data_IF_440825276617
#
_entry.id   IF_440825276617
#
_cell.length_a   1.000
_cell.length_b   1.000
_cell.length_c   1.000
_cell.angle_alpha   90.00
_cell.angle_beta   90.00
_cell.angle_gamma   90.00
#
_symmetry.space_group_name_H-M   'P 1'
#
loop_
_entity.id
_entity.type
_entity.pdbx_description
1 polymer ?
#
# COMPACT_ATOMS: atom_id res chain seq x y z
N UNK A 1 2.10 32.53 -10.40
CA UNK A 1 0.83 32.11 -8.67
C UNK A 1 2.04 31.87 -7.90
N UNK A 2 2.34 32.67 -7.16
CA UNK A 2 3.25 32.49 -5.94
C UNK A 2 4.12 31.15 -5.23
N UNK A 3 4.94 30.57 -5.58
CA UNK A 3 6.33 29.75 -5.12
C UNK A 3 6.59 30.18 -3.63
N UNK A 4 5.73 30.13 -2.49
CA UNK A 4 6.54 30.09 -1.11
C UNK A 4 7.27 29.37 -1.06
N UNK A 5 8.51 29.70 -1.11
CA UNK A 5 9.44 28.91 -0.86
C UNK A 5 9.83 28.20 0.31
N UNK A 6 9.49 26.79 -0.30
CA UNK A 6 9.33 25.88 1.27
C UNK A 6 11.02 25.83 1.70
N UNK A 7 11.09 26.88 3.10
CA UNK A 7 12.38 27.23 3.65
C UNK A 7 12.56 26.01 3.87
N UNK A 8 13.38 25.09 3.62
CA UNK A 8 14.53 23.87 4.03
C UNK A 8 15.42 24.58 5.04
N UNK A 9 14.66 25.08 6.53
CA UNK A 9 15.80 25.42 7.72
C UNK A 9 17.38 24.45 7.36
N UNK A 10 18.12 24.85 6.61
CA UNK A 10 19.62 24.43 6.59
C UNK A 10 20.44 24.59 7.84
N UNK A 11 19.94 24.65 9.16
CA UNK A 11 20.40 24.31 10.32
C UNK A 11 20.52 23.68 9.93
N UNK A 12 21.98 22.63 10.86
CA UNK A 12 21.98 20.87 10.96
C UNK A 12 21.48 20.71 12.50
N UNK A 13 20.26 19.61 12.35
CA UNK A 13 19.85 19.31 13.74
C UNK A 13 21.17 19.02 14.60
N UNK A 14 21.20 19.82 15.64
CA UNK A 14 22.09 19.00 16.83
C UNK A 14 21.47 18.04 17.80
N UNK A 15 21.06 17.12 16.99
CA UNK A 15 21.00 16.16 17.73
C UNK A 15 21.88 15.28 18.52
N UNK A 16 23.16 15.83 18.65
CA UNK A 16 23.67 14.90 19.53
C UNK A 16 24.23 15.79 20.85
N UNK A 17 23.64 16.71 20.74
CA UNK A 17 23.40 17.28 21.98
C UNK A 17 22.37 17.01 22.79
N UNK A 18 21.53 16.30 22.58
CA UNK A 18 20.03 15.48 23.06
C UNK A 18 20.14 14.69 23.96
N UNK A 19 19.85 14.32 25.22
CA UNK A 19 19.75 12.63 25.86
C UNK A 19 19.35 11.87 25.24
N UNK A 20 19.15 10.54 25.84
CA UNK A 20 18.42 9.63 24.94
C UNK A 20 16.87 9.81 24.94
N UNK A 21 16.56 9.91 26.17
CA UNK A 21 14.68 10.65 26.31
C UNK A 21 14.51 11.57 25.66
N UNK A 22 14.79 12.70 25.43
CA UNK A 22 14.59 13.98 24.60
C UNK A 22 14.91 12.90 23.51
N UNK A 23 15.62 12.54 22.71
CA UNK A 23 15.66 12.30 21.35
C UNK A 23 14.70 11.30 20.75
N UNK A 24 14.71 10.62 21.79
CA UNK A 24 13.01 9.29 21.37
C UNK A 24 11.72 10.16 21.48
N UNK A 25 11.37 11.36 22.42
CA UNK A 25 10.32 11.97 22.32
C UNK A 25 9.96 12.93 21.16
N UNK A 26 11.63 13.75 21.11
CA UNK A 26 11.45 14.48 19.75
C UNK A 26 11.21 13.86 18.45
N UNK A 27 11.63 12.24 18.45
CA UNK A 27 11.45 11.39 17.65
C UNK A 27 10.22 11.29 17.05
N UNK A 28 9.46 10.55 18.16
CA UNK A 28 7.90 10.40 18.18
C UNK A 28 6.69 11.96 18.07
N UNK A 29 7.06 12.79 18.06
CA UNK A 29 6.40 14.13 17.59
C UNK A 29 7.01 14.42 16.37
N UNK A 30 8.34 14.55 15.93
CA UNK A 30 8.34 14.38 14.43
C UNK A 30 7.69 13.17 13.68
N UNK A 31 7.72 11.90 14.04
CA UNK A 31 6.75 11.07 13.11
C UNK A 31 5.05 11.54 13.36
N UNK A 32 4.80 11.81 14.93
CA UNK A 32 3.18 12.36 14.82
C UNK A 32 3.16 13.82 13.54
N UNK A 33 4.03 14.41 13.64
CA UNK A 33 4.23 15.48 12.96
C UNK A 33 4.03 15.10 11.11
N UNK A 34 4.44 14.15 11.10
CA UNK A 34 4.66 13.69 9.74
C UNK A 34 3.50 12.99 9.46
N UNK A 35 2.45 12.29 9.94
CA UNK A 35 1.43 11.67 10.00
C UNK A 35 0.50 12.66 9.59
N UNK A 36 0.36 13.54 10.14
CA UNK A 36 -0.65 15.04 10.50
C UNK A 36 -0.43 15.39 9.10
N UNK A 37 0.99 15.66 8.49
CA UNK A 37 1.39 16.43 6.84
C UNK A 37 0.90 15.14 6.42
N UNK A 38 0.74 14.15 6.27
CA UNK A 38 0.30 12.99 5.43
C UNK A 38 -1.17 13.12 5.09
N UNK A 39 -2.17 13.35 6.30
CA UNK A 39 -3.53 13.38 6.76
C UNK A 39 -4.19 14.75 5.36
N UNK A 40 -3.01 15.82 6.05
CA UNK A 40 -3.72 17.40 4.72
C UNK A 40 -3.35 17.18 3.77
N UNK A 41 -2.29 15.87 3.17
CA UNK A 41 -2.24 15.89 1.82
C UNK A 41 -3.50 14.99 1.19
N UNK A 42 -3.38 14.13 2.02
CA UNK A 42 -5.00 13.27 1.64
C UNK A 42 -5.94 14.07 1.23
N UNK A 43 -6.28 14.99 2.60
CA UNK A 43 -7.47 16.41 1.76
C UNK A 43 -6.98 16.81 0.44
N UNK A 44 -6.16 17.44 0.74
CA UNK A 44 -5.79 17.75 -0.69
C UNK A 44 -5.99 17.49 -1.77
N UNK A 45 -5.50 16.16 -2.62
CA UNK A 45 -5.87 15.62 -2.90
C UNK A 45 -7.12 14.87 -3.26
N UNK A 46 -7.60 14.90 -2.44
CA UNK A 46 -9.17 14.70 -2.51
C UNK A 46 -9.97 16.09 -3.05
N UNK A 47 -9.46 16.92 -2.57
CA UNK A 47 -10.12 18.25 -3.44
C UNK A 47 -9.29 18.73 -4.59
N UNK A 48 -8.63 18.46 -5.02
CA UNK A 48 -7.66 18.14 -6.49
C UNK A 48 -8.55 17.16 -7.42
N UNK A 49 -9.04 16.52 -6.95
CA UNK A 49 -9.57 15.34 -7.23
C UNK A 49 -11.24 16.15 -7.96
N UNK A 50 -11.97 16.53 -6.76
CA UNK A 50 -13.15 17.13 -6.71
C UNK A 50 -13.25 18.16 -7.98
N UNK A 51 -12.01 19.06 -7.80
CA UNK A 51 -12.50 20.46 -8.24
C UNK A 51 -11.42 19.81 -10.08
N UNK A 52 -10.85 18.40 -10.23
CA UNK A 52 -10.12 18.10 -11.43
C UNK A 52 -8.65 19.07 -11.56
N UNK A 53 -8.52 19.29 -10.81
CA UNK A 53 -7.09 20.27 -10.61
C UNK A 53 -5.88 19.54 -11.12
N UNK A 54 -6.03 18.38 -11.29
CA UNK A 54 -4.84 17.92 -12.53
C UNK A 54 -5.24 18.35 -14.10
N UNK A 55 -6.12 18.67 -14.17
CA UNK A 55 -6.89 18.72 -15.90
C UNK A 55 -6.26 20.58 -16.06
N UNK A 56 -6.38 21.40 -15.10
CA UNK A 56 -5.64 22.48 -14.94
C UNK A 56 -3.78 22.57 -14.92
N UNK A 57 -3.46 21.31 -14.37
CA UNK A 57 -1.48 21.15 -14.70
C UNK A 57 -1.19 20.36 -15.75
N UNK A 58 -2.57 20.52 -17.05
CA UNK A 58 -2.23 19.53 -18.17
C UNK A 58 -2.02 18.04 -17.66
N UNK A 59 -2.03 17.45 -16.50
CA UNK A 59 -1.99 16.34 -16.31
C UNK A 59 -3.33 15.52 -16.42
N UNK A 60 -3.13 13.81 -17.27
CA UNK A 60 -4.14 13.19 -17.92
C UNK A 60 -4.79 12.50 -16.96
N UNK A 61 -4.28 12.34 -15.58
CA UNK A 61 -5.23 11.57 -14.80
C UNK A 61 -4.41 12.51 -12.88
N UNK A 62 -5.65 11.84 -11.90
CA UNK A 62 -4.69 12.24 -10.45
C UNK A 62 -3.85 11.54 -10.19
N UNK A 63 -3.62 10.65 -10.94
CA UNK A 63 -2.74 9.53 -10.35
C UNK A 63 -0.68 10.47 -11.49
N UNK A 64 -1.31 10.65 -12.49
CA UNK A 64 -0.29 10.85 -13.48
C UNK A 64 0.35 12.41 -12.58
N UNK A 65 -0.84 13.53 -11.67
CA UNK A 65 -0.33 14.42 -11.09
C UNK A 65 0.34 14.04 -10.01
N UNK A 66 -0.05 13.21 -9.57
CA UNK A 66 0.97 12.99 -7.97
C UNK A 66 2.53 12.32 -8.33
N UNK A 67 2.45 11.53 -9.34
CA UNK A 67 3.49 10.63 -9.80
C UNK A 67 4.52 12.44 -10.79
N UNK A 68 4.01 13.28 -11.64
CA UNK A 68 4.55 13.77 -12.23
C UNK A 68 4.81 15.70 -11.75
N UNK A 69 4.19 15.73 -11.12
CA UNK A 69 3.79 17.24 -10.21
C UNK A 69 4.18 17.16 -8.79
N UNK A 70 3.88 15.88 -8.15
CA UNK A 70 4.00 15.54 -6.43
C UNK A 70 5.75 15.11 -6.50
N UNK A 71 5.92 14.35 -7.29
CA UNK A 71 7.07 13.92 -7.24
C UNK A 71 6.90 12.16 -6.53
N UNK A 72 5.67 11.84 -6.53
CA UNK A 72 5.41 10.07 -5.76
C UNK A 72 6.60 9.16 -7.23
N UNK A 73 6.54 8.09 -6.49
CA UNK A 73 6.62 7.21 -6.89
C UNK A 73 5.33 6.17 -6.68
N UNK A 74 5.26 5.76 -8.44
CA UNK A 74 3.88 5.06 -8.37
C UNK A 74 3.05 4.22 -7.45
N UNK A 75 4.11 3.47 -6.88
CA UNK A 75 3.41 3.07 -5.78
C UNK A 75 2.83 4.04 -4.91
N UNK A 76 4.07 5.04 -4.31
CA UNK A 76 3.56 5.91 -2.84
C UNK A 76 2.54 6.96 -3.63
N UNK A 77 2.01 7.02 -5.12
CA UNK A 77 0.81 8.09 -5.21
C UNK A 77 -0.10 6.81 -5.51
N UNK A 78 0.08 5.89 -5.99
CA UNK A 78 -1.36 4.60 -5.85
C UNK A 78 -1.80 4.51 -4.27
N UNK A 79 -1.00 4.25 -3.73
CA UNK A 79 -1.12 4.04 -1.86
C UNK A 79 -2.07 5.11 -1.52
N UNK A 80 -1.68 6.57 -1.86
CA UNK A 80 -2.20 7.66 -1.28
C UNK A 80 -3.41 8.14 -1.66
N UNK A 81 -3.85 7.63 -3.16
CA UNK A 81 -5.50 7.73 -3.45
C UNK A 81 -6.22 6.97 -3.63
N UNK A 82 -5.42 5.40 -3.36
CA UNK A 82 -6.83 4.64 -2.64
C UNK A 82 -6.75 4.91 -1.56
N UNK A 83 -5.58 5.52 -0.32
CA UNK A 83 -6.30 5.79 1.08
C UNK A 83 -7.39 6.98 1.07
N UNK A 84 -6.85 8.22 0.71
CA UNK A 84 -8.12 8.93 -0.06
C UNK A 84 -8.97 8.96 0.00
N UNK A 85 -9.21 7.88 -1.40
CA UNK A 85 -10.76 8.16 -1.65
C UNK A 85 -11.53 6.99 -0.35
N UNK A 86 -10.71 6.04 0.07
CA UNK A 86 -11.45 5.26 1.15
C UNK A 86 -11.94 5.90 2.67
N UNK A 87 -10.62 6.67 2.79
CA UNK A 87 -11.55 7.83 4.32
C UNK A 87 -12.29 8.58 3.53
N UNK A 88 -12.64 9.19 2.33
CA UNK A 88 -14.10 9.51 1.96
C UNK A 88 -15.22 9.27 1.88
N UNK A 89 -14.88 7.51 1.52
CA UNK A 89 -16.16 6.38 2.28
C UNK A 89 -16.28 6.04 3.25
N UNK A 90 -15.31 5.95 3.99
CA UNK A 90 -15.47 5.81 5.42
C UNK A 90 -14.53 6.27 6.56
N UNK A 91 -15.25 7.50 7.05
CA UNK A 91 -14.05 8.67 7.63
C UNK A 91 -13.67 8.12 8.43
N UNK A 92 -14.24 7.44 9.97
CA UNK A 92 -13.69 6.96 10.95
C UNK A 92 -12.30 6.61 10.69
N UNK A 93 -11.71 6.32 9.24
CA UNK A 93 -10.02 5.88 9.02
C UNK A 93 -9.42 6.19 9.14
N UNK A 94 -9.78 8.12 9.13
CA UNK A 94 -8.89 9.45 9.27
C UNK A 94 -8.39 9.34 10.46
N UNK A 95 -8.93 8.79 11.59
CA UNK A 95 -8.30 9.03 12.89
C UNK A 95 -7.08 8.07 13.37
N UNK A 96 -7.46 6.66 12.24
CA UNK A 96 -6.42 5.54 12.51
C UNK A 96 -5.50 5.66 11.77
N UNK A 97 -4.95 7.10 10.39
CA UNK A 97 -4.21 6.63 9.73
C UNK A 97 -3.56 8.07 10.26
N UNK A 98 -4.21 9.15 11.34
CA UNK A 98 -3.14 10.06 12.07
C UNK A 98 -2.69 9.31 13.60
N UNK A 99 -3.27 8.44 14.19
CA UNK A 99 -2.53 8.15 14.79
C UNK A 99 -1.80 7.09 15.24
N UNK A 100 -1.37 6.83 13.50
CA UNK A 100 -0.21 5.19 12.89
C UNK A 100 -0.74 4.42 13.13
N UNK A 101 -2.37 3.71 13.76
CA UNK A 101 -2.37 2.34 13.57
C UNK A 101 -2.67 1.97 12.41
N UNK A 102 -3.16 2.40 12.10
CA UNK A 102 -3.36 2.05 10.21
C UNK A 102 -2.01 2.59 9.26
N UNK A 103 -2.01 1.79 8.50
CA UNK A 103 -0.57 2.36 7.62
C UNK A 103 -1.56 2.52 5.97
N UNK A 104 -1.08 3.72 5.17
CA UNK A 104 -1.54 3.42 3.45
C UNK A 104 -1.40 1.94 2.88
N UNK A 105 -0.59 1.56 3.15
CA UNK A 105 0.31 0.14 2.48
C UNK A 105 -1.05 -0.85 2.93
N UNK A 106 -1.68 -1.08 4.03
CA UNK A 106 -2.75 -1.87 4.69
C UNK A 106 -4.33 -1.47 4.23
N UNK A 107 -4.32 -0.36 3.97
CA UNK A 107 -5.35 0.82 3.45
C UNK A 107 -5.62 0.17 1.94
N UNK A 108 -4.80 0.12 1.42
CA UNK A 108 -4.23 -0.15 -0.06
C UNK A 108 -4.85 -1.94 -0.37
N UNK A 109 -4.39 -1.99 0.39
CA UNK A 109 -4.40 -3.56 0.49
C UNK A 109 -6.05 -4.43 0.35
N UNK A 110 -6.57 -3.76 2.04
CA UNK A 110 -8.31 -3.66 1.91
C UNK A 110 -8.72 -3.08 0.82
N UNK A 111 -8.50 -2.08 -0.06
CA UNK A 111 -9.37 -1.58 -1.11
C UNK A 111 -9.15 -2.38 -1.81
N UNK A 112 -8.31 -3.44 -2.46
CA UNK A 112 -7.90 -4.28 -3.26
C UNK A 112 -8.54 -5.46 -3.56
N UNK A 113 -8.34 -5.68 -1.73
CA UNK A 113 -9.12 -7.19 -1.78
C UNK A 113 -10.30 -6.66 -1.52
N UNK A 114 -11.62 -5.55 -1.47
CA UNK A 114 -12.90 -5.21 -1.52
C UNK A 114 -13.30 -5.27 -2.70
N UNK A 115 -12.34 -4.70 -3.57
CA UNK A 115 -12.94 -4.68 -5.03
C UNK A 115 -12.66 -6.04 -5.78
N UNK A 116 -11.68 -6.91 -5.26
CA UNK A 116 -11.61 -8.43 -5.93
C UNK A 116 -13.27 -9.32 -5.60
N UNK A 117 -13.20 -9.12 -4.09
CA UNK A 117 -14.50 -9.56 -3.49
C UNK A 117 -15.57 -9.02 -4.66
N UNK A 118 -15.85 -7.71 -4.94
CA UNK A 118 -17.23 -7.07 -5.38
C UNK A 118 -17.80 -7.65 -7.28
N UNK A 119 -15.84 -7.55 -7.53
CA UNK A 119 -15.71 -8.37 -8.67
C UNK A 119 -16.78 -9.75 -9.11
N UNK A 120 -16.05 -10.96 -8.03
CA UNK A 120 -16.24 -12.11 -8.25
C UNK A 120 -18.07 -12.04 -7.74
N UNK A 121 -18.59 -11.39 -6.72
CA UNK A 121 -19.97 -11.11 -6.88
C UNK A 121 -20.77 -10.62 -7.94
N UNK A 122 -20.18 -9.75 -8.48
CA UNK A 122 -20.65 -9.44 -9.95
C UNK A 122 -20.40 -10.28 -11.06
N UNK A 123 -19.66 -11.24 -11.03
CA UNK A 123 -19.81 -12.78 -11.56
C UNK A 123 -20.44 -13.84 -11.52
N UNK A 124 -20.63 -13.50 -10.08
CA UNK A 124 -21.60 -14.70 -9.62
C UNK A 124 -23.49 -14.29 -9.54
N UNK A 125 -23.94 -14.30 -11.03
CA UNK A 125 -25.69 -14.42 -10.82
C UNK A 125 -25.58 -15.88 -10.62
N UNK A 126 -26.20 -16.06 -9.40
CA UNK A 126 -26.79 -17.41 -8.84
C UNK A 126 -26.64 -17.32 -7.66
N UNK A 127 -27.59 -17.49 -6.48
CA UNK A 127 -28.46 -17.60 -5.09
C UNK A 127 -28.43 -16.74 -4.57
N UNK A 128 -28.80 -15.49 -4.76
CA UNK A 128 -29.54 -14.90 -3.46
C UNK A 128 -29.45 -15.47 -2.15
N UNK A 129 -29.78 -14.99 -1.44
CA UNK A 129 -29.43 -15.30 0.00
C UNK A 129 -28.30 -15.60 0.93
N UNK A 130 -27.84 -14.83 1.59
CA UNK A 130 -26.57 -15.01 2.37
C UNK A 130 -24.75 -14.74 1.78
N UNK A 131 -24.88 -13.00 1.98
CA UNK A 131 -23.60 -12.56 1.81
C UNK A 131 -23.78 -11.25 2.33
N UNK A 132 -23.69 -11.34 3.42
CA UNK A 132 -23.54 -9.50 4.69
C UNK A 132 -22.15 -8.87 3.50
N UNK A 133 -22.91 -7.49 3.27
CA UNK A 133 -22.23 -6.37 3.62
C UNK A 133 -20.71 -7.01 4.64
N UNK A 134 -19.13 -7.15 3.69
CA UNK A 134 -17.74 -7.45 4.45
C UNK A 134 -17.90 -6.19 5.33
N UNK A 135 -17.71 -5.91 6.44
CA UNK A 135 -18.21 -5.35 7.19
C UNK A 135 -16.66 -4.47 7.03
N UNK A 136 -16.58 -3.61 6.28
CA UNK A 136 -15.45 -3.09 5.96
C UNK A 136 -14.45 -2.63 7.11
N UNK A 137 -15.86 -2.20 8.30
CA UNK A 137 -14.92 -1.40 9.86
C UNK A 137 -14.55 -2.52 9.98
N UNK A 138 -15.46 -3.83 10.06
CA UNK A 138 -14.25 -5.19 10.49
C UNK A 138 -13.53 -5.46 10.38
N UNK A 139 -13.24 -5.67 8.91
CA UNK A 139 -11.50 -6.16 8.28
C UNK A 139 -10.56 -5.04 8.73
N UNK A 140 -11.21 -3.57 8.73
CA UNK A 140 -10.03 -2.46 9.03
C UNK A 140 -9.78 -2.96 10.51
N UNK A 141 -11.31 -2.66 11.87
CA UNK A 141 -10.32 -3.17 13.03
C UNK A 141 -9.25 -4.41 12.76
N UNK A 142 -9.33 -5.09 12.01
CA UNK A 142 -8.33 -6.27 12.50
C UNK A 142 -7.11 -6.37 11.60
N UNK A 143 -6.77 -4.71 10.75
CA UNK A 143 -5.86 -4.52 10.52
C UNK A 143 -5.03 -3.31 11.10
N UNK A 144 -5.76 -3.18 11.92
CA UNK A 144 -5.16 -2.15 13.17
C UNK A 144 -3.56 -2.74 13.63
N UNK A 145 -2.94 -1.76 13.65
CA UNK A 145 -1.13 -2.16 13.89
C UNK A 145 -0.89 -3.53 13.43
N UNK A 146 -0.94 -4.10 12.49
CA UNK A 146 -0.22 -4.74 11.54
C UNK A 146 0.48 -4.19 10.57
N UNK A 147 1.46 -5.37 10.69
CA UNK A 147 2.54 -4.51 9.55
C UNK A 147 1.65 -5.16 8.21
N UNK A 148 2.43 -4.78 6.80
CA UNK A 148 2.45 -4.87 5.67
C UNK A 148 2.19 -6.25 5.30
N UNK A 149 2.84 -7.11 5.84
CA UNK A 149 3.21 -8.57 5.98
C UNK A 149 1.47 -9.20 6.52
N UNK A 150 1.46 -8.53 8.17
CA UNK A 150 0.39 -9.55 8.49
C UNK A 150 -1.05 -9.36 8.25
N UNK A 151 -0.97 -7.75 7.45
CA UNK A 151 -2.35 -7.50 6.82
C UNK A 151 -2.23 -8.79 5.81
N UNK A 152 -1.72 -8.48 4.56
CA UNK A 152 -2.12 -8.95 3.70
C UNK A 152 -2.21 -10.77 4.12
N UNK A 153 -1.75 -10.99 5.10
CA UNK A 153 -1.47 -12.45 5.32
C UNK A 153 -3.57 -12.82 5.90
N UNK A 154 -3.72 -12.00 6.66
CA UNK A 154 -5.15 -11.99 7.56
C UNK A 154 -5.76 -11.84 6.50
N UNK A 155 -5.82 -10.67 5.42
CA UNK A 155 -7.01 -10.62 4.00
C UNK A 155 -6.84 -12.28 3.18
N UNK A 156 -5.62 -12.61 3.20
CA UNK A 156 -5.63 -14.00 2.53
C UNK A 156 -6.88 -15.34 3.20
N UNK A 157 -6.44 -15.19 4.47
CA UNK A 157 -7.40 -16.34 5.41
C UNK A 157 -8.98 -15.86 4.98
N UNK A 158 -9.30 -14.19 5.12
CA UNK A 158 -10.77 -14.32 4.79
C UNK A 158 -10.93 -14.50 3.34
N UNK A 159 -10.75 -14.56 2.75
CA UNK A 159 -10.57 -15.01 1.20
C UNK A 159 -9.11 -14.81 0.00
N UNK A 160 -9.19 -16.26 -0.28
CA UNK A 160 -7.49 -16.83 -0.49
C UNK A 160 -7.11 -16.44 -1.89
N UNK A 161 -8.62 -15.45 -3.06
CA UNK A 161 -8.74 -14.85 -3.75
C UNK A 161 -7.75 -13.55 -3.88
N UNK A 162 -7.58 -12.96 -2.20
CA UNK A 162 -7.26 -11.43 -2.12
C UNK A 162 -5.25 -11.97 -2.11
N UNK A 163 -5.01 -13.44 -2.04
CA UNK A 163 -3.71 -13.52 -2.64
C UNK A 163 -3.45 -13.50 -4.14
N UNK A 164 -4.09 -12.84 -4.59
CA UNK A 164 -3.49 -12.98 -6.37
C UNK A 164 -2.14 -13.64 -6.92
N UNK A 165 -2.71 -14.97 -7.89
CA UNK A 165 -1.63 -15.06 -8.43
C UNK A 165 -1.17 -14.67 -9.59
N UNK A 166 -0.40 -13.92 -9.57
CA UNK A 166 0.41 -13.30 -11.13
C UNK A 166 1.86 -13.65 -10.83
N UNK A 167 1.56 -15.29 -11.71
CA UNK A 167 3.29 -15.71 -12.24
C UNK A 167 3.51 -14.63 -13.42
N UNK A 168 4.57 -14.06 -13.08
CA UNK A 168 5.73 -12.78 -13.61
C UNK A 168 6.59 -13.41 -14.16
N UNK A 169 6.88 -13.78 -15.30
CA UNK A 169 8.21 -14.15 -16.56
C UNK A 169 8.94 -12.90 -16.47
N UNK A 170 9.77 -12.17 -15.84
CA UNK A 170 10.54 -11.35 -16.85
C UNK A 170 11.82 -11.68 -17.32
N UNK A 171 12.22 -11.30 -18.49
CA UNK A 171 13.76 -11.55 -18.55
C UNK A 171 14.49 -10.19 -17.86
N UNK A 172 15.48 -10.66 -17.29
CA UNK A 172 16.81 -9.83 -16.44
C UNK A 172 17.81 -9.65 -16.94
N UNK A 173 18.76 -10.83 -17.76
CA UNK A 173 19.46 -10.69 -19.07
C UNK A 173 18.61 -11.51 -19.92
N UNK A 174 19.99 -11.87 -21.19
CA UNK A 174 19.45 -12.28 -22.16
C UNK A 174 19.79 -13.95 -22.12
N UNK A 175 20.17 -14.54 -21.24
CA UNK A 175 20.36 -15.98 -20.82
C UNK A 175 19.68 -16.00 -18.85
N UNK A 176 19.05 -15.26 -18.62
CA UNK A 176 18.36 -15.01 -17.05
C UNK A 176 16.99 -14.55 -17.06
N UNK A 177 16.23 -15.51 -17.09
CA UNK A 177 14.50 -15.27 -16.89
C UNK A 177 13.97 -15.73 -15.40
N UNK A 178 13.53 -14.19 -14.72
CA UNK A 178 12.95 -14.32 -13.34
C UNK A 178 11.34 -14.88 -13.68
N UNK A 179 11.33 -15.90 -12.89
CA UNK A 179 9.37 -16.54 -12.77
C UNK A 179 9.56 -16.12 -11.07
N UNK A 180 8.39 -15.61 -11.56
CA UNK A 180 7.69 -15.06 -9.83
C UNK A 180 6.60 -15.52 -9.75
N UNK A 181 5.85 -16.37 -8.94
CA UNK A 181 4.95 -17.14 -8.47
C UNK A 181 4.36 -17.26 -6.69
N UNK A 182 3.26 -17.36 -6.62
CA UNK A 182 2.90 -17.87 -5.37
C UNK A 182 2.32 -19.29 -5.47
N UNK A 183 3.19 -20.37 -4.40
CA UNK A 183 2.65 -21.57 -4.56
C UNK A 183 2.55 -22.05 -2.86
N UNK A 184 1.69 -23.22 -2.72
CA UNK A 184 0.94 -23.59 -1.39
C UNK A 184 2.65 -24.55 -1.15
N UNK A 185 1.88 -25.03 0.56
CA UNK A 185 3.54 -25.89 1.10
C UNK A 185 3.47 -26.87 0.28
N UNK A 186 2.70 -27.81 -0.20
CA UNK A 186 2.86 -29.06 -0.90
C UNK A 186 4.08 -28.41 -2.56
N UNK A 187 3.48 -27.58 -2.96
CA UNK A 187 4.79 -27.17 -4.39
C UNK A 187 5.39 -26.85 -4.07
N UNK A 188 5.44 -26.10 -2.90
CA UNK A 188 6.88 -25.56 -1.84
C UNK A 188 7.66 -26.63 -1.77
N UNK A 189 7.18 -27.86 -1.27
CA UNK A 189 7.74 -29.35 -1.01
C UNK A 189 8.43 -29.90 -1.86
N UNK A 190 7.81 -29.95 -3.12
CA UNK A 190 8.31 -30.42 -4.26
C UNK A 190 9.31 -29.95 -5.08
N UNK A 191 9.00 -28.14 -5.17
CA UNK A 191 10.52 -27.50 -5.67
C UNK A 191 11.04 -27.68 -5.02
N UNK A 192 11.72 -27.94 -3.67
CA UNK A 192 12.63 -28.13 -2.86
C UNK A 192 13.49 -29.48 -2.49
N UNK A 193 12.37 -30.53 -2.54
CA UNK A 193 12.93 -31.93 -3.13
C UNK A 193 13.51 -31.77 -4.40
N UNK A 194 12.93 -31.54 -5.70
CA UNK A 194 13.42 -31.49 -7.18
C UNK A 194 14.68 -30.58 -6.99
N UNK A 195 15.07 -29.53 -6.23
CA UNK A 195 16.24 -28.18 -6.05
C UNK A 195 17.46 -29.09 -5.37
N UNK A 196 17.14 -30.08 -4.20
CA UNK A 196 17.92 -30.76 -3.57
C UNK A 196 18.87 -31.97 -4.53
N UNK A 197 17.58 -32.38 -5.29
CA UNK A 197 18.13 -33.91 -6.09
C UNK A 197 19.18 -33.54 -7.25
N UNK A 198 18.57 -31.75 -7.89
CA UNK A 198 19.81 -31.52 -8.69
C UNK A 198 21.21 -30.49 -8.19
N UNK A 199 20.77 -30.26 -7.27
CA UNK A 199 21.88 -29.64 -6.21
C UNK A 199 21.84 -27.91 -6.82
N UNK A 200 22.71 -27.43 -6.01
CA UNK A 200 23.13 -25.88 -6.30
C UNK A 200 22.89 -25.29 -7.23
N UNK A 201 23.68 -26.10 -8.04
CA UNK A 201 24.58 -25.73 -9.35
C UNK A 201 23.44 -25.99 -10.61
N UNK A 202 22.13 -26.50 -10.72
CA UNK A 202 21.24 -26.53 -11.60
C UNK A 202 20.07 -25.04 -11.75
N UNK A 203 20.22 -24.18 -11.07
CA UNK A 203 19.98 -22.99 -11.18
C UNK A 203 20.71 -21.76 -11.57
N UNK A 204 21.69 -22.61 -12.64
CA UNK A 204 22.79 -21.56 -13.04
C UNK A 204 23.49 -22.50 -13.90
N UNK A 205 22.24 -23.17 -14.94
CA UNK A 205 22.78 -23.94 -16.14
C UNK A 205 23.23 -23.33 -17.12
N UNK A 206 24.89 -23.19 -16.95
CA UNK A 206 25.19 -23.05 -18.58
C UNK A 206 25.46 -24.05 -19.43
#
# INVERSE_FOLDING_TARGET
>A
MIHKAFQVTNDPLKLSQLSIDELHNQTKEAVARERDALVKVLHHLREVERRKLFSIYKRQSLFDYCVSELGYSEGAASRRIQAMRFIHEIPEVEEKVASGKLSLTNIAQAQSFFREVKKQKTQATLTSQQIETIDKLKVLKCLESKSSRQGQQYLCTLDRSAAKIKESTREVAPDLTQVTFNMDAELKNLLQNVRTLLGPKAARAN
#
